data_IF_794928558983
#
_entry.id   IF_794928558983
#
_cell.length_a   1.000
_cell.length_b   1.000
_cell.length_c   1.000
_cell.angle_alpha   90.00
_cell.angle_beta   90.00
_cell.angle_gamma   90.00
#
_symmetry.space_group_name_H-M   'P 1'
#
loop_
_entity.id
_entity.type
_entity.pdbx_description
1 polymer ?
#
# COMPACT_ATOMS: atom_id res chain seq x y z
N UNK A 1 49.92 -12.52 24.24
CA UNK A 1 49.22 -11.60 23.92
C UNK A 1 48.70 -11.29 22.13
N UNK A 2 49.61 -12.20 21.26
CA UNK A 2 49.23 -12.09 20.03
C UNK A 2 48.14 -13.21 19.38
N UNK A 3 47.24 -13.82 20.35
CA UNK A 3 46.00 -14.69 19.74
C UNK A 3 45.16 -13.90 20.18
N UNK A 4 44.86 -13.09 20.90
CA UNK A 4 43.71 -12.25 21.10
C UNK A 4 43.28 -11.23 19.83
N UNK A 5 43.98 -10.84 19.01
CA UNK A 5 43.89 -9.90 18.29
C UNK A 5 43.09 -10.52 16.92
N UNK A 6 44.24 -11.94 17.04
CA UNK A 6 43.28 -12.26 15.39
C UNK A 6 41.78 -12.94 15.56
N UNK A 7 41.47 -12.96 17.12
CA UNK A 7 39.77 -13.32 16.93
C UNK A 7 39.28 -12.53 16.73
N UNK A 8 39.12 -11.25 17.08
CA UNK A 8 38.70 -9.89 16.81
C UNK A 8 38.50 -9.63 15.79
N UNK A 9 39.60 -9.71 15.31
CA UNK A 9 39.01 -8.80 13.56
C UNK A 9 38.50 -9.72 12.79
N UNK A 10 38.58 -11.48 13.02
CA UNK A 10 37.75 -12.59 12.60
C UNK A 10 36.38 -12.65 12.58
N UNK A 11 35.74 -11.72 13.77
CA UNK A 11 34.31 -11.34 14.06
C UNK A 11 33.83 -10.32 13.60
N UNK A 12 34.70 -8.90 13.05
CA UNK A 12 34.66 -7.60 12.99
C UNK A 12 34.16 -7.99 11.04
N UNK A 13 34.98 -8.53 10.22
CA UNK A 13 34.80 -9.13 8.80
C UNK A 13 33.46 -9.26 8.41
N UNK A 14 32.60 -10.46 8.98
CA UNK A 14 31.34 -10.47 8.62
C UNK A 14 30.26 -9.73 8.75
N UNK A 15 30.64 -8.93 9.94
CA UNK A 15 29.70 -8.33 10.61
C UNK A 15 29.73 -6.49 9.29
N UNK A 16 30.61 -5.98 9.12
CA UNK A 16 30.77 -4.87 7.93
C UNK A 16 30.51 -4.99 7.16
N UNK A 17 31.06 -6.39 6.76
CA UNK A 17 30.22 -7.07 5.03
C UNK A 17 28.52 -7.44 4.97
N UNK A 18 28.05 -7.78 6.11
CA UNK A 18 26.67 -7.54 6.20
C UNK A 18 25.68 -5.96 6.65
N UNK A 19 26.76 -4.76 6.96
CA UNK A 19 25.94 -4.00 7.15
C UNK A 19 26.27 -3.15 5.71
N UNK A 20 27.49 -3.58 5.04
CA UNK A 20 27.73 -3.23 3.35
C UNK A 20 26.67 -3.82 2.85
N UNK A 21 26.45 -5.01 2.46
CA UNK A 21 25.26 -5.64 1.72
C UNK A 21 23.75 -4.97 2.17
N UNK A 22 23.86 -4.66 3.06
CA UNK A 22 22.66 -4.32 4.01
C UNK A 22 21.94 -2.93 3.26
N UNK A 23 23.02 -2.28 3.58
CA UNK A 23 23.01 -0.60 2.78
C UNK A 23 23.26 -0.98 1.13
N UNK A 24 23.92 -1.48 0.72
CA UNK A 24 23.47 -1.27 -1.25
C UNK A 24 22.04 -2.10 -1.49
N UNK A 25 21.68 -2.87 -0.40
CA UNK A 25 19.84 -3.24 -0.53
C UNK A 25 19.08 -2.10 -0.73
N UNK A 26 19.65 -1.70 0.36
CA UNK A 26 18.46 -0.42 0.76
C UNK A 26 18.53 0.94 -0.48
N UNK A 27 20.04 1.52 -0.76
CA UNK A 27 19.91 2.45 -2.08
C UNK A 27 19.43 1.67 -3.37
N UNK A 28 19.45 0.37 -3.34
CA UNK A 28 19.00 -0.40 -4.87
C UNK A 28 17.21 -0.87 -4.55
N UNK A 29 16.70 -1.00 -3.70
CA UNK A 29 15.15 -0.44 -3.05
C UNK A 29 14.72 0.96 -3.19
N UNK A 30 15.35 2.08 -3.06
CA UNK A 30 15.11 3.14 -3.22
C UNK A 30 15.06 3.37 -4.98
N UNK A 31 15.77 2.93 -5.56
CA UNK A 31 15.77 3.00 -6.91
C UNK A 31 14.90 2.40 -7.63
N UNK A 32 14.80 1.24 -7.11
CA UNK A 32 12.93 0.64 -7.42
C UNK A 32 12.00 0.97 -7.20
N UNK A 33 11.68 1.78 -6.08
CA UNK A 33 10.75 2.57 -6.13
C UNK A 33 10.88 3.96 -6.68
N UNK A 34 11.97 4.26 -6.84
CA UNK A 34 11.60 5.29 -8.05
C UNK A 34 11.31 5.08 -9.35
N UNK A 35 11.61 3.79 -9.88
CA UNK A 35 11.52 3.82 -10.98
C UNK A 35 9.76 3.15 -11.23
N UNK A 36 9.45 2.42 -10.33
CA UNK A 36 8.16 1.95 -10.05
C UNK A 36 6.99 3.36 -10.05
N UNK A 37 7.25 4.29 -9.27
CA UNK A 37 6.54 5.88 -9.37
C UNK A 37 6.34 6.28 -10.92
N UNK A 38 7.34 6.18 -11.54
CA UNK A 38 7.49 6.98 -12.72
C UNK A 38 6.77 5.62 -13.99
N UNK A 39 6.14 4.41 -13.50
CA UNK A 39 5.76 3.07 -14.39
C UNK A 39 6.99 2.79 -15.28
N UNK A 40 8.12 2.27 -14.87
CA UNK A 40 9.26 1.83 -15.22
C UNK A 40 9.47 0.75 -14.31
N UNK A 41 8.09 -0.38 -14.35
CA UNK A 41 7.76 -1.28 -13.90
C UNK A 41 8.77 -2.67 -13.97
N UNK A 42 9.14 -2.40 -15.60
CA UNK A 42 10.57 -3.08 -16.03
C UNK A 42 12.09 -3.40 -14.99
N UNK A 43 12.26 -2.22 -14.91
CA UNK A 43 13.16 -1.51 -14.29
C UNK A 43 13.60 -2.09 -13.03
N UNK A 44 11.93 -1.31 -12.02
CA UNK A 44 12.06 -1.63 -10.75
C UNK A 44 11.90 -2.84 -10.47
N UNK A 45 11.12 -3.97 -11.23
CA UNK A 45 11.62 -5.91 -11.15
C UNK A 45 13.05 -6.03 -11.36
N UNK A 46 13.88 -5.29 -12.42
CA UNK A 46 15.00 -6.01 -12.32
C UNK A 46 15.91 -5.74 -11.35
N UNK A 47 15.93 -4.25 -10.39
CA UNK A 47 16.50 -3.69 -9.39
C UNK A 47 15.71 -4.79 -8.27
N UNK A 48 14.89 -5.14 -8.10
CA UNK A 48 14.36 -6.19 -6.68
C UNK A 48 14.58 -7.36 -6.96
N UNK A 49 15.11 -7.57 -8.24
CA UNK A 49 15.84 -9.05 -8.49
C UNK A 49 17.55 -9.25 -7.94
N UNK A 50 18.09 -7.88 -7.97
CA UNK A 50 19.28 -7.76 -7.65
C UNK A 50 19.34 -8.18 -6.35
N UNK A 51 18.46 -7.21 -5.37
CA UNK A 51 18.58 -7.10 -4.16
C UNK A 51 18.31 -9.29 -4.06
N UNK A 52 17.21 -9.75 -4.40
CA UNK A 52 16.97 -11.16 -4.51
C UNK A 52 18.50 -11.96 -4.70
N UNK A 53 19.03 -11.33 -5.54
CA UNK A 53 20.56 -12.33 -5.89
C UNK A 53 21.66 -11.94 -5.40
N UNK A 54 21.64 -10.57 -4.32
CA UNK A 54 22.47 -10.48 -3.41
C UNK A 54 22.23 -10.84 -1.43
N UNK A 55 21.27 -11.41 -1.67
CA UNK A 55 20.78 -11.90 -0.61
C UNK A 55 19.60 -12.06 -0.36
N UNK A 56 18.63 -12.34 1.14
CA UNK A 56 17.58 -12.46 1.17
C UNK A 56 16.52 -10.96 1.16
N UNK A 57 15.42 -11.75 0.58
CA UNK A 57 14.36 -10.68 0.02
C UNK A 57 14.04 -10.10 1.56
N UNK A 58 13.42 -8.73 1.54
CA UNK A 58 13.00 -8.11 2.53
C UNK A 58 11.09 -7.84 2.66
N UNK A 59 10.64 -7.90 3.50
CA UNK A 59 9.34 -7.63 3.57
C UNK A 59 8.95 -6.58 2.84
N UNK A 60 9.70 -5.09 2.54
CA UNK A 60 9.33 -3.92 2.07
C UNK A 60 9.68 -4.48 0.65
N UNK A 61 10.89 -4.86 0.05
CA UNK A 61 11.03 -5.37 -1.47
C UNK A 61 10.03 -6.66 -1.97
N UNK A 62 9.43 -7.06 -1.27
CA UNK A 62 8.16 -8.12 -1.37
C UNK A 62 7.24 -7.26 -1.80
N UNK A 63 6.74 -6.71 -1.27
CA UNK A 63 5.72 -5.34 -1.20
C UNK A 63 5.56 -4.95 -2.17
N UNK A 64 6.88 -4.45 -2.30
CA UNK A 64 6.99 -3.32 -3.44
C UNK A 64 7.01 -4.28 -4.92
N UNK A 65 7.07 -5.58 -4.69
CA UNK A 65 7.36 -6.61 -5.99
C UNK A 65 5.58 -6.56 -6.41
N UNK A 66 4.82 -6.70 -5.05
CA UNK A 66 3.31 -6.81 -4.64
C UNK A 66 2.79 -5.62 -5.85
N UNK A 67 2.88 -4.46 -5.31
CA UNK A 67 2.57 -3.38 -5.67
C UNK A 67 2.79 -3.12 -7.45
N UNK A 68 3.89 -3.67 -7.53
CA UNK A 68 4.24 -3.71 -9.16
C UNK A 68 3.41 -4.58 -9.79
N UNK A 69 3.14 -5.76 -9.07
CA UNK A 69 2.07 -6.80 -10.18
C UNK A 69 0.64 -6.27 -9.93
N UNK A 70 0.38 -5.62 -8.51
CA UNK A 70 -1.01 -5.49 -8.86
C UNK A 70 -1.23 -4.17 -9.71
N UNK A 71 -0.73 -3.35 -10.11
CA UNK A 71 -0.40 -2.33 -11.10
C UNK A 71 -0.65 -2.80 -12.61
N UNK A 72 0.18 -4.13 -12.24
CA UNK A 72 -0.07 -4.67 -13.65
C UNK A 72 -0.89 -5.44 -14.17
N UNK A 73 -1.70 -5.78 -13.55
CA UNK A 73 -3.44 -6.51 -12.82
C UNK A 73 -3.02 -8.16 -12.76
N UNK A 74 -1.53 -8.08 -12.43
CA UNK A 74 -1.15 -10.00 -12.21
C UNK A 74 -1.72 -10.36 -10.53
N UNK A 75 -2.74 -10.34 -10.65
CA UNK A 75 -3.27 -10.61 -9.48
C UNK A 75 -2.78 -11.37 -8.23
N UNK A 76 -2.72 -13.10 -9.17
CA UNK A 76 -1.95 -14.20 -8.81
C UNK A 76 -0.30 -13.62 -8.34
N UNK A 77 0.18 -13.16 -8.83
CA UNK A 77 1.80 -12.78 -8.35
C UNK A 77 1.65 -11.80 -7.57
N UNK A 78 0.65 -10.75 -7.60
CA UNK A 78 0.65 -9.83 -6.21
C UNK A 78 0.24 -10.71 -5.31
N UNK A 79 -0.72 -11.53 -5.31
CA UNK A 79 -0.89 -11.83 -3.96
C UNK A 79 -0.14 -12.85 -3.29
N UNK A 80 1.11 -13.82 -4.10
CA UNK A 80 2.38 -13.73 -3.46
C UNK A 80 2.85 -13.45 -2.88
N UNK A 81 3.44 -12.22 -4.16
CA UNK A 81 4.59 -11.50 -3.31
C UNK A 81 4.05 -10.57 -1.67
N UNK A 82 2.75 -10.29 -2.02
CA UNK A 82 2.15 -9.69 -0.15
C UNK A 82 2.61 -10.78 0.81
N UNK A 83 1.78 -11.63 0.50
CA UNK A 83 1.81 -13.33 1.34
C UNK A 83 3.34 -13.35 1.07
N UNK A 84 4.41 -13.46 0.91
CA UNK A 84 5.84 -13.57 1.08
C UNK A 84 6.22 -12.46 1.77
N UNK A 85 5.93 -10.95 1.73
CA UNK A 85 5.77 -9.80 2.26
C UNK A 85 5.28 -10.30 4.30
N UNK A 86 4.36 -10.54 4.03
CA UNK A 86 3.86 -10.63 5.02
C UNK A 86 4.10 -11.66 6.32
N UNK A 87 4.60 -12.85 5.17
CA UNK A 87 5.67 -13.81 6.16
C UNK A 87 7.27 -13.60 6.32
N UNK A 88 7.56 -12.68 5.84
CA UNK A 88 8.80 -12.19 6.26
C UNK A 88 8.98 -11.37 6.74
N UNK A 89 7.76 -10.58 7.42
CA UNK A 89 7.35 -10.11 8.70
C UNK A 89 5.71 -9.16 8.91
N UNK A 90 5.54 -10.16 9.95
CA UNK A 90 3.81 -10.24 10.05
C UNK A 90 3.53 -9.02 11.02
N UNK A 91 4.52 -8.03 11.54
CA UNK A 91 4.71 -7.10 12.12
C UNK A 91 3.80 -6.03 10.85
N UNK A 92 4.38 -5.82 9.76
CA UNK A 92 4.45 -5.02 8.70
C UNK A 92 3.00 -5.08 8.49
N UNK A 93 2.04 -3.78 8.66
CA UNK A 93 0.58 -3.40 8.01
C UNK A 93 0.42 -3.48 7.01
N UNK A 94 1.34 -3.11 5.55
CA UNK A 94 0.67 -3.00 4.48
C UNK A 94 0.93 -4.12 3.38
N UNK A 95 1.48 -5.23 4.13
CA UNK A 95 1.10 -6.17 3.07
C UNK A 95 -0.30 -6.89 2.87
N UNK A 96 -0.56 -7.08 4.10
CA UNK A 96 -2.31 -7.38 4.70
C UNK A 96 -2.89 -6.49 4.12
N UNK A 97 -2.84 -4.79 4.15
CA UNK A 97 -4.10 -4.21 3.74
C UNK A 97 -4.09 -4.80 1.95
N UNK A 98 -2.62 -4.83 1.40
CA UNK A 98 -2.94 -4.71 -0.24
C UNK A 98 -3.23 -5.97 -0.71
N UNK A 99 -3.33 -7.08 0.51
CA UNK A 99 -4.18 -8.13 0.20
C UNK A 99 -5.23 -7.70 0.19
N UNK A 100 -5.98 -7.09 1.08
CA UNK A 100 -7.42 -6.57 0.63
C UNK A 100 -7.67 -5.70 -0.60
N UNK A 101 -6.50 -4.78 -0.80
CA UNK A 101 -6.50 -3.96 -2.33
C UNK A 101 -6.88 -5.05 -3.33
N UNK A 102 -6.35 -5.95 -3.37
CA UNK A 102 -6.00 -7.29 -4.53
C UNK A 102 -7.62 -7.57 -4.61
N UNK A 103 -8.28 -8.04 -3.63
CA UNK A 103 -9.49 -8.74 -3.82
C UNK A 103 -10.85 -7.43 -4.38
N UNK A 104 -10.10 -6.27 -4.16
CA UNK A 104 -11.26 -4.97 -4.18
C UNK A 104 -11.12 -4.92 -5.57
N UNK A 105 -10.13 -4.92 -6.23
CA UNK A 105 -9.41 -4.83 -7.47
C UNK A 105 -9.80 -5.84 -8.59
N UNK A 106 -9.99 -6.94 -7.59
CA UNK A 106 -11.08 -7.80 -8.86
C UNK A 106 -12.26 -8.26 -8.59
N UNK A 107 -12.63 -6.96 -7.75
CA UNK A 107 -14.18 -6.49 -7.87
C UNK A 107 -15.08 -7.71 -6.84
N UNK A 108 -14.17 -8.41 -6.15
CA UNK A 108 -14.38 -9.20 -4.64
C UNK A 108 -14.93 -8.64 -3.54
N UNK A 109 -15.62 -8.04 -3.52
CA UNK A 109 -16.08 -6.86 -2.55
C UNK A 109 -16.36 -7.07 -1.49
N UNK A 110 -16.85 -8.54 -1.20
CA UNK A 110 -17.29 -8.94 0.17
C UNK A 110 -15.75 -9.47 0.52
N UNK A 111 -15.37 -10.18 -0.09
CA UNK A 111 -13.51 -10.81 0.59
C UNK A 111 -12.73 -10.05 0.75
N UNK A 112 -12.83 -8.62 -0.08
CA UNK A 112 -12.43 -7.30 0.58
C UNK A 112 -12.44 -6.61 1.50
N UNK A 113 -13.59 -6.31 1.79
CA UNK A 113 -14.23 -6.24 3.40
C UNK A 113 -14.17 -6.54 4.27
N UNK A 114 -14.20 -8.03 4.03
CA UNK A 114 -13.86 -8.92 5.34
C UNK A 114 -12.28 -9.00 5.62
N UNK A 115 -11.51 -8.62 4.32
CA UNK A 115 -9.90 -8.85 4.72
C UNK A 115 -9.99 -7.14 5.41
N UNK A 116 -10.32 -6.21 5.08
CA UNK A 116 -10.32 -4.77 5.60
C UNK A 116 -10.58 -4.62 7.36
N UNK A 117 -11.93 -5.44 7.32
CA UNK A 117 -12.47 -5.24 8.44
C UNK A 117 -11.43 -6.04 9.94
N UNK A 118 -10.85 -7.03 8.97
CA UNK A 118 -9.79 -8.07 10.38
C UNK A 118 -8.89 -7.04 10.53
N UNK A 119 -8.56 -6.48 9.63
CA UNK A 119 -7.34 -5.48 9.96
C UNK A 119 -7.67 -4.53 10.66
N UNK A 120 -8.83 -3.47 10.92
CA UNK A 120 -9.43 -2.89 11.84
C UNK A 120 -9.80 -2.94 13.05
N UNK A 121 -9.62 -4.52 13.42
CA UNK A 121 -9.88 -4.84 15.06
C UNK A 121 -8.06 -5.33 15.16
N UNK A 122 -7.08 -5.22 14.75
CA UNK A 122 -5.79 -5.56 15.28
C UNK A 122 -4.95 -4.44 14.59
N UNK A 123 -5.11 -3.24 14.34
CA UNK A 123 -4.65 -2.10 14.54
C UNK A 123 -4.81 -0.92 15.67
N UNK A 124 -3.89 -0.61 16.11
CA UNK A 124 -4.45 1.10 17.15
C UNK A 124 -3.52 1.82 16.27
N UNK A 125 -3.20 1.69 14.94
CA UNK A 125 -2.15 3.11 14.46
C UNK A 125 -3.28 3.98 14.01
N UNK A 126 -3.60 5.12 14.26
CA UNK A 126 -4.67 6.24 13.41
C UNK A 126 -4.74 5.96 12.21
N UNK A 127 -3.68 6.69 11.31
CA UNK A 127 -3.15 6.69 10.04
C UNK A 127 -3.85 4.72 9.42
N UNK A 128 -3.36 3.96 9.70
CA UNK A 128 -3.77 2.49 9.03
C UNK A 128 -5.21 2.41 9.09
N UNK A 129 -6.02 2.60 10.70
CA UNK A 129 -7.65 2.73 10.77
C UNK A 129 -8.11 3.66 9.19
N UNK A 130 -7.65 4.86 9.27
CA UNK A 130 -7.94 5.52 8.38
C UNK A 130 -8.01 5.07 6.99
N UNK A 131 -6.94 4.66 6.75
CA UNK A 131 -7.15 3.37 5.21
C UNK A 131 -7.84 1.93 5.10
N UNK A 132 -7.99 1.85 6.34
CA UNK A 132 -8.71 0.80 6.06
C UNK A 132 -10.36 0.67 6.38
N UNK A 133 -10.68 1.74 7.14
CA UNK A 133 -12.54 2.05 7.29
C UNK A 133 -12.30 2.81 5.91
N UNK A 134 -11.93 3.06 5.16
CA UNK A 134 -12.08 3.73 3.70
C UNK A 134 -12.23 2.59 3.25
N UNK A 135 -11.24 1.38 2.79
CA UNK A 135 -11.40 0.58 2.28
C UNK A 135 -12.78 -0.30 2.52
N UNK A 136 -13.02 -0.58 3.46
CA UNK A 136 -14.37 -1.17 3.92
C UNK A 136 -15.71 -0.55 3.52
N UNK A 137 -15.35 0.61 3.53
CA UNK A 137 -16.62 2.25 2.72
C UNK A 137 -16.85 1.47 1.47
N UNK A 138 -15.54 1.44 0.76
CA UNK A 138 -15.65 1.43 -0.61
C UNK A 138 -16.26 0.29 -1.20
N UNK A 139 -15.81 -1.20 -0.32
CA UNK A 139 -16.03 -2.26 -0.04
C UNK A 139 -17.80 -2.26 -0.25
N UNK A 140 -18.06 -1.74 0.47
CA UNK A 140 -19.75 -1.81 0.52
C UNK A 140 -20.31 -1.20 -0.37
N UNK A 141 -19.95 0.27 -0.72
CA UNK A 141 -20.44 0.98 -2.01
C UNK A 141 -19.70 -0.01 -3.55
N UNK A 142 -18.80 -0.36 -3.46
CA UNK A 142 -18.65 -1.33 -4.76
C UNK A 142 -20.08 -2.50 -4.55
N UNK A 143 -20.28 -3.35 -3.65
CA UNK A 143 -21.55 -4.35 -3.39
C UNK A 143 -22.85 -3.82 -3.21
N UNK A 144 -22.84 -2.41 -3.74
CA UNK A 144 -24.08 -2.15 -3.20
C UNK A 144 -25.38 -2.13 -2.30
N UNK A 145 -23.72 -2.34 -0.84
CA UNK A 145 -24.61 -2.27 0.30
C UNK A 145 -24.50 -1.14 0.94
N UNK A 146 -25.73 -0.25 0.69
CA UNK A 146 -26.15 0.85 0.91
C UNK A 146 -26.05 1.15 2.86
N UNK A 147 -26.64 -0.01 3.61
CA UNK A 147 -27.03 -0.10 4.70
C UNK A 147 -25.37 0.29 5.66
N UNK A 148 -24.73 -0.54 5.16
CA UNK A 148 -23.33 -0.80 5.33
C UNK A 148 -22.32 0.21 5.57
N UNK A 149 -22.71 0.58 3.84
CA UNK A 149 -21.79 1.72 3.33
C UNK A 149 -22.19 3.22 4.43
N UNK A 150 -23.17 3.06 4.53
CA UNK A 150 -23.64 4.03 5.75
C UNK A 150 -22.95 4.32 7.05
N UNK A 151 -23.17 2.83 7.59
CA UNK A 151 -22.38 2.67 8.57
C UNK A 151 -20.89 2.82 8.89
N UNK A 152 -20.21 2.14 7.73
CA UNK A 152 -18.86 2.79 7.31
C UNK A 152 -18.75 3.85 7.33
N UNK A 153 -19.37 4.78 6.24
CA UNK A 153 -18.94 6.30 6.54
C UNK A 153 -18.65 6.71 7.37
N UNK A 154 -19.93 6.50 8.47
CA UNK A 154 -19.91 7.29 9.77
C UNK A 154 -19.08 7.04 11.21
N UNK A 155 -18.47 6.32 9.94
CA UNK A 155 -16.54 5.72 11.01
C UNK A 155 -15.54 6.33 11.00
N UNK A 156 -15.55 7.44 9.18
CA UNK A 156 -14.80 7.92 9.22
C UNK A 156 -14.68 9.88 9.62
N UNK A 157 -13.87 9.84 10.58
CA UNK A 157 -14.47 11.25 11.55
C UNK A 157 -13.48 12.40 11.28
N UNK A 158 -13.88 13.79 11.27
CA UNK A 158 -13.09 14.91 11.17
C UNK A 158 -12.85 14.90 12.93
N UNK A 159 -11.92 15.17 12.62
CA UNK A 159 -10.59 15.89 12.23
C UNK A 159 -10.06 14.71 11.66
N UNK A 160 -9.10 14.68 10.57
CA UNK A 160 -8.16 13.47 9.93
C UNK A 160 -7.08 14.26 9.80
N UNK A 161 -6.14 12.71 9.79
CA UNK A 161 -4.78 13.36 9.34
C UNK A 161 -4.11 12.54 8.05
N UNK A 162 -5.51 11.95 7.44
CA UNK A 162 -5.04 11.69 5.65
C UNK A 162 -5.75 12.09 4.70
N UNK A 163 -5.85 12.06 3.41
CA UNK A 163 -7.21 12.47 2.56
C UNK A 163 -8.40 11.74 3.27
N UNK A 164 -8.74 10.51 3.74
CA UNK A 164 -9.73 9.45 4.04
C UNK A 164 -10.89 10.10 4.01
N UNK A 165 -11.21 11.19 5.23
CA UNK A 165 -12.03 11.64 5.11
C UNK A 165 -12.56 12.54 3.68
N UNK A 166 -12.38 13.14 3.38
CA UNK A 166 -12.11 14.02 1.99
C UNK A 166 -12.49 12.90 1.03
N UNK A 167 -11.96 12.14 0.51
CA UNK A 167 -12.51 11.10 -0.12
C UNK A 167 -13.21 10.05 -0.05
N UNK A 168 -13.61 9.54 1.45
CA UNK A 168 -14.80 9.39 1.83
C UNK A 168 -16.00 9.91 1.50
N UNK A 169 -16.10 11.13 1.76
CA UNK A 169 -17.35 12.41 1.37
C UNK A 169 -17.32 12.28 -0.25
N UNK A 170 -16.65 12.42 -1.24
CA UNK A 170 -16.36 12.10 -2.96
C UNK A 170 -16.80 10.76 -2.46
N UNK A 171 -16.34 9.20 -2.36
CA UNK A 171 -17.11 8.32 -2.75
C UNK A 171 -18.58 8.15 -2.28
N UNK A 172 -19.22 8.70 -1.51
CA UNK A 172 -20.17 8.56 -0.97
C UNK A 172 -20.98 9.92 -2.22
N UNK A 173 -20.40 10.99 -2.60
CA UNK A 173 -21.04 12.09 -3.42
C UNK A 173 -21.33 10.94 -4.71
N UNK A 174 -20.20 10.12 -4.70
CA UNK A 174 -20.10 9.50 -6.74
C UNK A 174 -21.20 8.64 -6.38
N UNK A 175 -21.07 7.54 -5.66
CA UNK A 175 -22.59 6.54 -5.33
C UNK A 175 -23.87 6.98 -5.33
N UNK A 176 -24.42 8.21 -4.90
CA UNK A 176 -25.46 8.93 -5.42
C UNK A 176 -25.49 10.25 -6.43
N UNK A 177 -24.57 9.42 -8.11
CA UNK A 177 -24.40 10.42 -8.77
C UNK A 177 -24.39 12.40 -8.57
N UNK A 178 -23.97 12.27 -7.17
CA UNK A 178 -24.19 13.98 -7.58
C UNK A 178 -22.12 14.48 -7.79
N UNK A 179 -21.82 13.61 -8.60
CA UNK A 179 -20.45 14.07 -9.42
C UNK A 179 -19.98 15.54 -9.04
N UNK A 180 -20.64 16.47 -9.10
CA UNK A 180 -20.35 17.51 -8.83
C UNK A 180 -19.82 18.28 -7.36
N UNK A 181 -20.53 17.62 -6.33
CA UNK A 181 -20.36 17.59 -5.14
C UNK A 181 -18.97 16.43 -4.93
N UNK A 182 -18.86 15.37 -5.29
CA UNK A 182 -17.60 14.99 -4.90
C UNK A 182 -16.35 15.31 -5.68
N UNK A 183 -16.71 15.62 -6.72
CA UNK A 183 -15.16 17.02 -7.51
C UNK A 183 -15.06 18.06 -6.40
N UNK A 184 -15.83 18.46 -5.53
CA UNK A 184 -15.49 19.98 -4.97
C UNK A 184 -15.09 19.20 -3.08
N UNK A 185 -14.87 17.80 -3.46
CA UNK A 185 -14.38 17.20 -2.03
C UNK A 185 -13.19 17.15 -2.48
N UNK A 186 -12.94 16.29 -3.89
CA UNK A 186 -11.44 15.86 -4.24
C UNK A 186 -10.41 17.46 -4.07
N UNK A 187 -11.06 18.29 -4.97
CA UNK A 187 -10.35 19.56 -4.99
C UNK A 187 -10.06 19.64 -3.70
N UNK A 188 -10.85 20.36 -2.52
CA UNK A 188 -10.32 20.18 -1.03
C UNK A 188 -9.17 19.54 -0.88
N UNK A 189 -9.17 18.06 -0.80
CA UNK A 189 -8.09 17.18 -0.26
C UNK A 189 -6.90 17.56 -1.33
N UNK A 190 -7.16 17.73 -2.27
CA UNK A 190 -5.56 18.17 -3.31
C UNK A 190 -5.36 19.38 -3.15
N UNK A 191 -6.07 20.62 -2.25
CA UNK A 191 -5.47 21.86 -1.37
C UNK A 191 -4.71 21.29 -0.13
N UNK A 192 -4.80 20.35 0.66
CA UNK A 192 -4.79 19.85 1.95
C UNK A 192 -3.60 18.76 1.81
N UNK A 193 -3.55 18.20 0.82
CA UNK A 193 -2.42 17.07 0.80
C UNK A 193 -1.50 16.84 -0.16
N UNK A 194 -0.92 16.37 -0.25
CA UNK A 194 0.21 15.63 -1.82
C UNK A 194 -0.51 15.36 -2.37
N UNK A 195 0.47 15.33 -3.41
CA UNK A 195 -0.54 14.23 -5.08
C UNK A 195 0.22 12.65 -4.04
N UNK A 196 1.61 12.20 -3.25
CA UNK A 196 1.13 10.76 -3.06
C UNK A 196 0.37 10.83 -1.77
N UNK A 197 -0.20 11.22 -0.95
CA UNK A 197 -1.06 11.27 -0.08
C UNK A 197 -2.47 11.02 -0.97
N UNK A 198 -2.53 11.94 -1.85
CA UNK A 198 -4.10 11.84 -2.29
C UNK A 198 -4.13 10.34 -3.87
N UNK A 199 -3.17 10.01 -3.86
CA UNK A 199 -2.75 8.90 -4.84
C UNK A 199 -3.61 7.78 -4.58
N UNK A 200 -2.61 7.22 -3.28
CA UNK A 200 -3.54 5.61 -2.88
C UNK A 200 -5.19 5.56 -2.50
N UNK A 201 -5.78 7.07 -2.39
CA UNK A 201 -7.06 7.15 -2.09
C UNK A 201 -7.85 7.41 -3.14
N UNK A 202 -6.93 8.55 -4.27
CA UNK A 202 -7.48 8.26 -5.42
C UNK A 202 -7.70 6.74 -6.42
N UNK A 203 -6.53 5.88 -6.16
CA UNK A 203 -6.55 5.22 -6.78
C UNK A 203 -8.30 4.37 -7.26
N UNK A 204 -8.79 3.62 -5.46
CA UNK A 204 -10.08 2.84 -5.21
C UNK A 204 -11.26 3.78 -6.03
N UNK A 205 -11.21 5.14 -6.30
CA UNK A 205 -11.99 5.84 -7.01
C UNK A 205 -12.12 5.57 -8.46
N UNK A 206 -10.78 5.50 -9.15
CA UNK A 206 -10.13 5.02 -10.10
C UNK A 206 -11.16 3.47 -10.77
N UNK A 207 -10.70 2.62 -9.90
CA UNK A 207 -10.71 1.48 -9.74
C UNK A 207 -12.29 1.18 -9.59
N UNK A 208 -13.31 2.25 -9.30
CA UNK A 208 -14.67 1.85 -8.94
C UNK A 208 -15.18 2.56 -10.76
N UNK A 209 -13.98 3.28 -11.23
CA UNK A 209 -14.53 4.05 -12.15
C UNK A 209 -15.07 5.45 -12.13
N UNK A 210 -15.38 5.98 -10.94
CA UNK A 210 -15.27 7.45 -10.63
C UNK A 210 -15.20 8.65 -10.83
N UNK A 211 -13.70 8.35 -11.46
CA UNK A 211 -12.52 9.33 -12.06
C UNK A 211 -11.88 8.59 -12.88
N UNK A 212 -11.90 9.56 -13.71
CA UNK A 212 -11.24 9.02 -15.24
C UNK A 212 -9.66 8.92 -15.25
N UNK A 213 -9.10 9.64 -14.73
CA UNK A 213 -7.54 10.09 -14.41
C UNK A 213 -6.82 8.74 -13.70
N UNK A 214 -6.15 8.00 -14.09
CA UNK A 214 -5.29 6.79 -13.36
C UNK A 214 -4.41 7.81 -12.34
N UNK A 215 -4.68 7.82 -11.21
CA UNK A 215 -3.25 8.37 -10.50
C UNK A 215 -2.04 7.17 -10.40
N UNK A 216 -1.07 8.37 -9.96
CA UNK A 216 0.54 7.56 -10.00
C UNK A 216 0.42 6.39 -8.85
N UNK A 217 1.55 5.51 -8.64
CA UNK A 217 1.91 4.37 -7.77
C UNK A 217 1.64 5.01 -6.55
N UNK A 218 1.00 4.94 -5.62
CA UNK A 218 1.24 5.44 -4.25
C UNK A 218 2.63 4.56 -3.50
N UNK A 219 3.35 4.73 -2.70
CA UNK A 219 4.69 3.69 -1.90
C UNK A 219 5.00 4.67 -1.03
N UNK A 220 4.44 3.78 -0.07
CA UNK A 220 4.99 4.15 1.05
C UNK A 220 6.40 4.38 1.83
#
# INVERSE_FOLDING_TARGET
MRSLFALFLLAILPLARAEETQRLAAGTLEVAKRAAKNGKFADALAALDAIDKGGKPTAESLDLRGCIYLEQEKFDDATRAFEAAHSADDALFLPRLHLGDVLFRQKKFEDARKAYEQLDRQTNILISNERVRYGVLLARLGSHDETGAQLAFARIKFPTETPAYYYAQAAWQFAHDKKGDAKKWLATADKIFDVGANAWFARSLYDLGWIAKKPMLALD
#
